data_IF_330111171672
#
_entry.id   IF_330111171672
#
_cell.length_a   1.000
_cell.length_b   1.000
_cell.length_c   1.000
_cell.angle_alpha   90.00
_cell.angle_beta   90.00
_cell.angle_gamma   90.00
#
_symmetry.space_group_name_H-M   'P 1'
#
loop_
_entity.id
_entity.type
_entity.pdbx_description
1 polymer ?
#
# COMPACT_ATOMS: atom_id res chain seq x y z
N UNK A 1 17.90 2.03 31.19
CA UNK A 1 17.55 0.73 30.44
C UNK A 1 17.11 1.03 28.74
N UNK A 2 15.94 1.97 27.91
CA UNK A 2 16.06 2.13 26.28
C UNK A 2 16.93 2.37 25.69
N UNK A 3 18.43 3.26 26.43
CA UNK A 3 19.30 3.73 25.21
C UNK A 3 20.12 2.52 24.87
N UNK A 4 20.46 1.55 25.99
CA UNK A 4 21.18 0.60 25.96
C UNK A 4 20.93 -0.32 24.94
N UNK A 5 19.38 -0.38 25.17
CA UNK A 5 18.77 -1.46 24.01
C UNK A 5 19.10 -0.98 22.23
N UNK A 6 18.96 0.06 22.15
CA UNK A 6 18.72 0.37 21.01
C UNK A 6 20.26 0.38 20.53
N UNK A 7 21.20 0.94 21.34
CA UNK A 7 22.74 1.01 21.01
C UNK A 7 22.90 -0.19 20.35
N UNK A 8 22.71 -1.44 20.77
CA UNK A 8 23.12 -2.84 20.88
C UNK A 8 21.90 -3.53 19.60
N UNK A 9 21.19 -2.76 19.85
CA UNK A 9 20.22 -3.86 18.56
C UNK A 9 20.48 -3.98 16.98
N UNK A 10 20.31 -4.44 16.30
CA UNK A 10 20.83 -4.77 14.63
C UNK A 10 19.93 -2.84 14.48
N UNK A 11 20.19 -2.54 13.20
CA UNK A 11 19.85 -1.63 12.98
C UNK A 11 19.29 -1.71 11.33
N UNK A 12 18.11 -1.09 10.98
CA UNK A 12 17.91 -0.75 9.71
C UNK A 12 17.47 0.53 9.33
N UNK A 13 17.14 0.98 8.35
CA UNK A 13 16.78 2.71 7.71
C UNK A 13 15.51 1.69 6.74
N UNK A 14 15.30 0.62 6.32
CA UNK A 14 14.61 0.05 5.10
C UNK A 14 13.00 0.48 5.25
N UNK A 15 12.49 0.75 6.51
CA UNK A 15 10.64 0.79 6.59
C UNK A 15 11.11 2.13 6.11
N UNK A 16 12.39 3.11 6.85
CA UNK A 16 12.61 4.71 6.67
C UNK A 16 12.57 5.14 5.08
N UNK A 17 13.37 4.26 4.61
CA UNK A 17 13.78 4.79 3.29
C UNK A 17 12.33 3.98 2.03
N UNK A 18 11.86 3.43 2.42
CA UNK A 18 10.52 3.08 1.64
C UNK A 18 9.20 4.07 1.88
N UNK A 19 9.32 4.20 2.98
CA UNK A 19 8.59 5.68 3.14
C UNK A 19 8.88 7.06 2.51
N UNK A 20 9.75 7.27 2.48
CA UNK A 20 10.25 8.68 1.55
C UNK A 20 10.04 8.39 -0.04
N UNK A 21 10.33 7.31 -0.40
CA UNK A 21 10.35 6.65 -1.49
C UNK A 21 8.62 7.26 -1.81
N UNK A 22 7.39 6.41 -0.99
CA UNK A 22 6.21 6.94 -0.75
C UNK A 22 6.30 8.32 -1.04
N UNK A 23 6.59 9.06 -0.73
CA UNK A 23 6.52 10.74 -0.05
C UNK A 23 6.95 11.19 -1.42
N UNK A 24 8.02 10.65 -1.86
CA UNK A 24 8.32 11.26 -3.38
C UNK A 24 7.68 10.91 -4.49
N UNK A 25 6.84 9.74 -4.66
CA UNK A 25 6.27 9.35 -5.40
C UNK A 25 4.79 10.16 -5.13
N UNK A 26 4.37 10.22 -4.49
CA UNK A 26 2.94 11.24 -4.56
C UNK A 26 3.26 12.79 -4.66
N UNK A 27 4.17 13.02 -4.07
CA UNK A 27 5.00 14.43 -4.45
C UNK A 27 5.28 15.26 -5.65
N UNK A 28 5.88 13.48 -6.13
CA UNK A 28 6.12 14.08 -7.93
C UNK A 28 5.44 13.92 -8.63
N UNK A 29 3.99 13.15 -8.39
CA UNK A 29 2.86 12.99 -9.27
C UNK A 29 2.82 14.31 -10.09
N UNK A 30 2.54 13.92 -11.34
CA UNK A 30 2.11 14.92 -11.98
C UNK A 30 0.31 14.90 -12.38
N UNK A 31 -0.36 15.41 -12.28
CA UNK A 31 -1.83 15.20 -12.92
C UNK A 31 -2.84 14.37 -11.28
N UNK A 32 -4.08 14.18 -12.13
CA UNK A 32 -4.83 13.68 -10.68
C UNK A 32 -4.07 12.65 -9.97
N UNK A 33 -3.85 12.30 -8.90
CA UNK A 33 -3.87 10.96 -8.27
C UNK A 33 -4.45 9.59 -8.77
N UNK A 34 -3.83 8.52 -8.43
CA UNK A 34 -4.88 7.35 -9.29
C UNK A 34 -5.19 6.88 -8.15
N UNK A 35 -6.89 6.80 -8.68
CA UNK A 35 -8.25 6.50 -7.61
C UNK A 35 -7.74 5.14 -7.13
N UNK A 36 -8.21 5.10 -5.87
CA UNK A 36 -8.49 3.84 -4.81
C UNK A 36 -9.19 2.35 -5.77
N UNK A 37 -8.62 1.83 -5.80
CA UNK A 37 -9.17 0.22 -6.82
C UNK A 37 -10.42 0.03 -6.35
N UNK A 38 -11.07 -0.25 -7.24
CA UNK A 38 -12.73 -0.45 -6.90
C UNK A 38 -13.33 -1.25 -6.38
N UNK A 39 -12.24 -2.68 -5.78
CA UNK A 39 -12.64 -3.53 -4.90
C UNK A 39 -12.19 -3.22 -3.80
N UNK A 40 -11.27 -2.06 -3.08
CA UNK A 40 -10.70 -1.97 -1.86
C UNK A 40 -12.01 -0.68 -1.42
N UNK A 41 -12.85 -0.11 -2.52
CA UNK A 41 -13.42 0.58 -2.12
C UNK A 41 -14.86 0.50 -0.95
N UNK A 42 -15.09 1.62 -0.20
CA UNK A 42 -16.46 1.25 0.89
C UNK A 42 -17.65 1.56 -0.17
N UNK A 43 -18.58 0.25 0.27
CA UNK A 43 -19.71 0.16 -0.56
C UNK A 43 -20.84 0.14 0.49
N UNK A 44 -21.11 1.13 1.61
CA UNK A 44 -22.36 1.06 2.57
C UNK A 44 -23.90 1.14 1.65
N UNK A 45 -23.59 2.25 0.32
CA UNK A 45 -24.95 2.00 -0.08
C UNK A 45 -25.49 0.91 -0.98
N UNK A 46 -26.87 0.50 -1.20
CA UNK A 46 -26.95 -0.21 -2.22
C UNK A 46 -26.36 0.04 -4.02
N UNK A 47 -27.12 1.23 -4.29
CA UNK A 47 -26.12 1.86 -5.56
C UNK A 47 -24.58 1.89 -5.50
N UNK A 48 -24.01 1.62 -4.55
CA UNK A 48 -22.64 1.59 -4.14
C UNK A 48 -22.32 0.03 -4.89
N UNK A 49 -22.93 -0.45 -4.28
CA UNK A 49 -22.57 -2.04 -4.40
C UNK A 49 -22.86 -2.68 -6.02
N UNK A 50 -24.48 -1.95 -6.45
CA UNK A 50 -24.60 -2.54 -7.60
C UNK A 50 -23.75 -1.28 -9.12
N UNK A 51 -23.30 -0.39 -8.61
CA UNK A 51 -21.70 -0.06 -9.40
C UNK A 51 -20.44 -0.25 -9.01
N UNK A 52 -20.62 -1.47 -8.29
CA UNK A 52 -19.23 -2.33 -8.56
C UNK A 52 -18.47 -2.19 -7.33
N UNK A 53 -18.94 -1.58 -6.15
CA UNK A 53 -17.53 -0.69 -5.27
C UNK A 53 -17.57 -2.18 -4.38
N UNK A 54 -16.47 -1.95 -3.91
CA UNK A 54 -16.04 -3.26 -2.95
C UNK A 54 -16.71 -5.16 -3.77
N UNK A 55 -16.60 -4.48 -4.62
CA UNK A 55 -17.03 -5.92 -5.51
C UNK A 55 -15.82 -7.26 -5.82
N UNK A 56 -15.52 -7.88 -5.26
CA UNK A 56 -14.36 -9.32 -5.40
C UNK A 56 -13.20 -8.94 -4.74
N UNK A 57 -13.77 -8.27 -3.04
CA UNK A 57 -12.42 -7.80 -2.13
C UNK A 57 -12.12 -9.04 -1.31
N UNK A 58 -11.15 -9.59 -1.33
CA UNK A 58 -10.98 -10.80 -0.59
C UNK A 58 -10.12 -10.40 0.41
N UNK A 59 -11.27 -10.70 1.92
CA UNK A 59 -10.56 -10.32 3.14
C UNK A 59 -9.51 -11.65 3.81
N UNK A 60 -8.48 -10.69 3.76
CA UNK A 60 -7.30 -11.99 3.97
C UNK A 60 -7.67 -12.71 5.02
N UNK A 61 -8.50 -12.50 6.47
CA UNK A 61 -8.19 -13.31 7.77
C UNK A 61 -8.98 -14.65 7.14
N UNK A 62 -9.98 -14.54 6.33
CA UNK A 62 -10.56 -15.62 5.51
C UNK A 62 -9.92 -16.94 4.68
N UNK A 63 -8.94 -16.84 4.54
CA UNK A 63 -8.18 -17.37 3.37
C UNK A 63 -7.00 -17.87 4.09
N UNK A 64 -6.62 -19.34 4.10
CA UNK A 64 -5.55 -19.62 4.51
C UNK A 64 -3.68 -19.74 3.57
N UNK A 65 -4.09 -19.38 2.59
CA UNK A 65 -2.64 -19.00 1.77
C UNK A 65 -2.90 -17.07 1.80
N UNK A 66 -1.74 -16.97 1.26
CA UNK A 66 -1.34 -15.51 0.62
C UNK A 66 -2.60 -15.21 -0.37
N UNK A 67 -3.52 -14.14 -0.03
CA UNK A 67 -4.69 -13.99 -1.01
C UNK A 67 -3.33 -12.85 -2.10
N UNK A 68 -3.75 -13.41 -3.34
CA UNK A 68 -3.43 -12.38 -4.56
C UNK A 68 -4.47 -11.41 -4.96
N UNK A 69 -4.06 -9.89 -4.75
CA UNK A 69 -5.16 -9.35 -4.89
C UNK A 69 -4.08 -8.26 -4.84
N UNK A 70 -4.59 -7.41 -5.79
CA UNK A 70 -3.98 -6.12 -6.22
C UNK A 70 -4.28 -4.96 -5.23
N UNK A 71 -2.82 -4.07 -4.59
CA UNK A 71 -3.75 -3.10 -3.48
C UNK A 71 -3.32 -1.81 -4.01
N UNK A 72 -2.08 -1.54 -4.76
CA UNK A 72 -2.13 -0.74 -5.40
C UNK A 72 -2.89 0.02 -6.46
N UNK A 73 -3.22 1.25 -6.72
CA UNK A 73 -3.48 1.51 -7.84
C UNK A 73 -2.92 1.00 -9.16
N UNK A 74 -3.57 0.98 -10.13
CA UNK A 74 -2.99 0.51 -11.37
C UNK A 74 -1.76 0.84 -12.28
N UNK A 75 -1.42 2.18 -12.21
CA UNK A 75 -0.77 3.27 -12.81
C UNK A 75 0.50 2.64 -11.63
N UNK A 76 0.24 2.39 -10.12
CA UNK A 76 1.61 1.62 -9.82
C UNK A 76 1.73 0.36 -9.23
N UNK A 77 1.27 -0.27 -10.48
CA UNK A 77 1.17 -1.95 -10.38
C UNK A 77 2.32 -2.05 -10.28
N UNK A 78 2.77 -3.29 -9.81
CA UNK A 78 4.66 -3.86 -9.74
C UNK A 78 5.71 -2.93 -9.22
N UNK A 79 4.97 -1.70 -8.18
CA UNK A 79 6.29 -0.91 -8.03
C UNK A 79 6.33 -1.22 -6.64
N UNK A 80 7.85 -1.89 -6.33
CA UNK A 80 8.19 -1.76 -4.83
C UNK A 80 9.08 -0.82 -4.25
N UNK A 81 8.41 -0.14 -3.54
CA UNK A 81 8.96 0.70 -2.64
C UNK A 81 9.92 0.64 -1.70
N UNK A 82 10.45 -0.66 -1.24
CA UNK A 82 11.55 -1.07 -0.97
C UNK A 82 12.89 -1.54 -1.41
N UNK A 83 12.54 -1.68 -2.47
CA UNK A 83 13.50 -1.76 -3.87
C UNK A 83 13.78 -0.57 -4.35
N UNK A 84 13.49 -0.12 -4.49
CA UNK A 84 13.83 1.86 -5.38
C UNK A 84 14.57 2.55 -4.16
N UNK A 85 16.17 2.22 -4.83
CA UNK A 85 16.89 3.02 -4.41
C UNK A 85 16.70 4.23 -5.01
N UNK A 86 16.87 5.33 -4.49
CA UNK A 86 17.19 6.75 -4.58
C UNK A 86 18.03 6.98 -6.33
N UNK A 87 17.18 7.60 -7.33
CA UNK A 87 17.72 8.19 -8.35
C UNK A 87 18.35 9.60 -8.01
#
# INVERSE_FOLDING_TARGET
QCVVYFARAPKSIEVFSAYNNVKACVRNHQGPLPPVPLHLRNAPTRLMKDLGYGKGYKYNPMYSEPVDQEYLPEELRGVDFFKQRRC
#
